data_IF_710831586621
#
_entry.id   IF_710831586621
#
_cell.length_a   1.000
_cell.length_b   1.000
_cell.length_c   1.000
_cell.angle_alpha   90.00
_cell.angle_beta   90.00
_cell.angle_gamma   90.00
#
_symmetry.space_group_name_H-M   'P 1'
#
loop_
_entity.id
_entity.type
_entity.pdbx_description
1 polymer ?
#
# COMPACT_ATOMS: atom_id res chain seq x y z
N UNK A 1 11.13 14.90 4.98
CA UNK A 1 9.72 15.15 4.00
C UNK A 1 7.99 14.74 4.70
N UNK A 2 7.98 13.76 5.30
CA UNK A 2 6.94 12.70 5.28
C UNK A 2 6.00 13.37 6.71
N UNK A 3 6.70 14.01 7.47
CA UNK A 3 6.20 14.67 8.89
C UNK A 3 5.84 16.45 8.49
N UNK A 4 6.51 16.79 7.47
CA UNK A 4 5.61 17.99 6.66
C UNK A 4 4.73 17.61 6.14
N UNK A 5 4.79 16.80 5.19
CA UNK A 5 3.81 15.84 4.26
C UNK A 5 2.19 15.89 4.99
N UNK A 6 2.52 15.11 6.00
CA UNK A 6 1.86 14.80 7.38
C UNK A 6 0.76 16.41 8.28
N UNK A 7 1.51 16.89 8.32
CA UNK A 7 1.23 18.35 8.69
C UNK A 7 0.21 19.35 7.38
N UNK A 8 0.96 19.23 5.92
CA UNK A 8 0.08 19.68 5.38
C UNK A 8 -1.75 18.60 4.81
N UNK A 9 -1.29 18.01 5.18
CA UNK A 9 -2.53 17.01 5.19
C UNK A 9 -3.51 17.45 6.13
N UNK A 10 -3.27 18.20 6.97
CA UNK A 10 -4.36 18.49 8.23
C UNK A 10 -5.03 19.71 7.79
N UNK A 11 -4.26 20.83 6.71
CA UNK A 11 -5.47 21.71 5.83
C UNK A 11 -5.85 21.83 4.95
N UNK A 12 -5.72 19.74 4.23
CA UNK A 12 -6.38 19.94 2.33
C UNK A 12 -7.58 19.43 3.23
N UNK A 13 -8.24 19.37 1.60
CA UNK A 13 -9.91 19.03 1.49
C UNK A 13 -10.17 17.48 1.62
N UNK A 14 -11.02 17.09 1.60
CA UNK A 14 -11.40 15.72 2.31
C UNK A 14 -10.77 14.51 1.44
N UNK A 15 -10.68 14.74 0.43
CA UNK A 15 -9.87 14.30 -1.03
C UNK A 15 -8.53 13.60 -1.01
N UNK A 16 -7.75 15.00 -0.77
CA UNK A 16 -6.29 14.62 -0.38
C UNK A 16 -6.08 14.04 0.59
N UNK A 17 -7.03 14.17 2.10
CA UNK A 17 -6.68 13.54 3.45
C UNK A 17 -7.22 11.76 2.91
N UNK A 18 -8.45 11.86 2.69
CA UNK A 18 -8.69 9.99 1.65
C UNK A 18 -7.11 9.44 0.63
N UNK A 19 -6.84 9.95 -0.39
CA UNK A 19 -5.63 9.77 -0.70
C UNK A 19 -4.21 9.29 -0.10
N UNK A 20 -3.90 10.35 0.99
CA UNK A 20 -3.00 10.37 2.29
C UNK A 20 -3.08 8.95 2.89
N UNK A 21 -4.41 8.98 3.14
CA UNK A 21 -4.71 7.60 4.05
C UNK A 21 -4.76 6.63 3.54
N UNK A 22 -5.08 6.12 2.32
CA UNK A 22 -4.73 4.93 1.69
C UNK A 22 -3.58 4.76 0.91
N UNK A 23 -2.84 5.24 0.91
CA UNK A 23 -1.44 5.40 0.75
C UNK A 23 -0.61 5.12 1.98
N UNK A 24 -0.46 5.92 2.90
CA UNK A 24 -0.17 5.32 4.26
C UNK A 24 -0.88 3.63 4.80
N UNK A 25 -1.90 3.33 4.31
CA UNK A 25 -2.76 2.31 4.39
C UNK A 25 -1.75 0.84 3.98
N UNK A 26 -1.31 1.49 2.63
CA UNK A 26 -0.76 0.60 1.92
C UNK A 26 0.77 0.38 1.75
N UNK A 27 1.25 1.62 2.32
CA UNK A 27 2.57 1.43 3.33
C UNK A 27 2.87 0.60 4.04
N UNK A 28 2.19 0.47 4.91
CA UNK A 28 2.26 -0.41 5.99
C UNK A 28 1.79 -1.43 5.79
N UNK A 29 0.80 -2.29 4.56
CA UNK A 29 1.01 -3.43 4.64
C UNK A 29 1.93 -3.87 4.06
N UNK A 30 2.87 -3.19 3.17
CA UNK A 30 4.39 -3.39 2.21
C UNK A 30 5.09 -3.59 3.56
N UNK A 31 4.99 -2.85 4.53
CA UNK A 31 5.96 -2.91 5.61
C UNK A 31 5.71 -4.50 6.49
N UNK A 32 4.34 -4.33 6.75
CA UNK A 32 4.53 -5.92 7.50
C UNK A 32 4.20 -7.01 6.77
N UNK A 33 4.32 -6.85 5.38
CA UNK A 33 4.58 -7.85 4.26
C UNK A 33 6.33 -8.11 4.18
N UNK A 34 7.56 -7.24 4.58
CA UNK A 34 8.64 -7.45 4.23
C UNK A 34 9.35 -9.20 5.22
N UNK A 35 8.64 -9.68 5.89
CA UNK A 35 8.96 -11.06 6.71
C UNK A 35 8.84 -11.77 5.15
N UNK A 36 7.47 -11.80 4.82
CA UNK A 36 6.96 -12.70 3.99
C UNK A 36 7.95 -12.68 2.54
N UNK A 37 8.00 -11.13 2.16
CA UNK A 37 9.25 -11.12 0.68
C UNK A 37 10.35 -11.36 0.96
N UNK A 38 11.20 -11.72 2.32
CA UNK A 38 12.50 -12.43 2.38
C UNK A 38 12.28 -13.87 2.49
N UNK A 39 11.43 -14.40 3.30
CA UNK A 39 11.61 -15.65 3.52
C UNK A 39 10.67 -16.81 2.29
N UNK A 40 9.11 -16.24 1.64
CA UNK A 40 8.63 -17.12 0.77
C UNK A 40 8.69 -16.80 -0.52
N UNK A 41 9.34 -15.62 -0.81
CA UNK A 41 9.49 -15.59 -2.18
C UNK A 41 10.81 -16.09 -2.84
N UNK A 42 10.38 -17.26 -3.98
CA UNK A 42 11.48 -17.77 -4.27
C UNK A 42 12.12 -17.03 -5.48
N UNK A 43 13.06 -15.86 -5.40
CA UNK A 43 13.58 -15.07 -6.33
C UNK A 43 14.42 -15.38 -7.26
N UNK A 44 15.13 -16.77 -6.84
CA UNK A 44 16.26 -17.59 -7.58
C UNK A 44 16.19 -17.68 -9.65
N UNK A 45 14.51 -18.25 -9.68
CA UNK A 45 14.02 -19.30 -10.87
C UNK A 45 14.13 -17.56 -12.08
N UNK A 46 14.90 -16.46 -11.65
CA UNK A 46 15.35 -16.06 -13.51
C UNK A 46 16.37 -14.75 -13.12
N UNK A 47 17.16 -15.05 -14.03
CA UNK A 47 18.43 -13.26 -14.09
C UNK A 47 18.13 -12.34 -13.80
N UNK A 48 16.86 -11.94 -14.34
CA UNK A 48 16.35 -10.48 -14.04
C UNK A 48 15.37 -10.25 -12.99
N UNK A 49 15.18 -11.27 -11.84
CA UNK A 49 14.50 -10.84 -11.06
C UNK A 49 15.64 -10.55 -9.73
N UNK A 50 16.90 -10.87 -9.71
CA UNK A 50 17.77 -10.48 -8.67
C UNK A 50 17.65 -8.79 -8.38
N UNK A 51 17.95 -7.99 -9.49
CA UNK A 51 17.35 -6.79 -9.88
C UNK A 51 15.85 -6.52 -9.05
N UNK A 52 14.69 -7.01 -9.03
CA UNK A 52 13.74 -6.44 -8.53
C UNK A 52 13.86 -6.73 -7.21
N UNK A 53 14.15 -8.23 -6.88
CA UNK A 53 14.73 -8.28 -5.18
C UNK A 53 15.25 -7.05 -4.95
N UNK A 54 15.83 -6.90 -5.15
CA UNK A 54 16.87 -5.34 -4.99
C UNK A 54 16.32 -4.39 -4.81
N UNK A 55 15.82 -4.12 -5.97
CA UNK A 55 14.70 -2.89 -6.12
C UNK A 55 13.53 -2.41 -5.45
N UNK A 56 13.14 -3.98 -4.41
CA UNK A 56 12.15 -3.95 -3.00
C UNK A 56 12.92 -3.44 -2.03
N UNK A 57 13.85 -3.92 -1.70
CA UNK A 57 14.77 -3.87 -0.26
C UNK A 57 15.33 -2.31 -0.48
N UNK A 58 15.47 -1.35 -1.05
CA UNK A 58 16.09 -0.21 -0.57
C UNK A 58 14.08 0.95 -0.22
N UNK A 59 13.10 0.65 -0.82
CA UNK A 59 12.03 1.34 -0.22
C UNK A 59 11.85 0.54 1.38
N UNK A 60 11.97 -0.59 1.11
CA UNK A 60 11.57 -1.23 3.13
C UNK A 60 12.85 -0.47 3.61
N UNK A 61 13.46 -0.12 3.43
CA UNK A 61 14.47 0.59 4.49
C UNK A 61 13.86 2.14 4.76
N UNK A 62 13.78 2.33 3.88
CA UNK A 62 13.19 3.76 4.09
C UNK A 62 11.81 3.95 4.76
N UNK A 63 10.64 2.61 4.38
CA UNK A 63 9.98 2.96 5.16
C UNK A 63 9.85 1.91 6.76
N UNK A 64 10.76 1.14 6.83
CA UNK A 64 11.08 0.90 8.60
C UNK A 64 11.41 2.45 9.26
N UNK A 65 12.41 3.34 8.49
CA UNK A 65 12.65 4.53 9.69
C UNK A 65 11.29 5.48 9.69
N UNK A 66 10.12 4.86 9.27
CA UNK A 66 8.65 5.47 9.63
C UNK A 66 7.96 5.02 11.02
N UNK A 67 7.76 6.03 11.33
CA UNK A 67 6.86 6.08 13.22
C UNK A 67 5.34 6.08 12.71
N UNK A 68 5.28 5.03 12.49
CA UNK A 68 3.43 4.86 12.46
C UNK A 68 2.86 5.65 13.47
N UNK A 69 1.40 6.32 12.85
CA UNK A 69 0.89 6.75 13.99
C UNK A 69 -0.65 6.21 14.16
N UNK A 70 -1.20 4.92 13.72
CA UNK A 70 -2.15 4.18 13.46
C UNK A 70 -1.94 2.64 14.09
N UNK A 71 -2.95 1.97 14.44
CA UNK A 71 -2.37 0.56 15.57
C UNK A 71 -3.66 -0.04 14.48
N UNK A 72 -3.49 -0.86 13.62
CA UNK A 72 -4.07 -1.80 12.67
C UNK A 72 -5.31 -2.55 13.64
N UNK A 73 -4.98 -3.18 14.70
CA UNK A 73 -5.66 -3.85 15.89
C UNK A 73 -7.08 -2.80 16.03
N UNK A 74 -6.56 -1.81 16.04
CA UNK A 74 -7.60 -0.48 16.56
C UNK A 74 -8.50 0.02 15.29
N UNK A 75 -8.11 -0.08 14.09
CA UNK A 75 -8.45 -0.12 12.87
C UNK A 75 -9.37 -1.54 12.15
N UNK A 76 -9.08 -2.59 12.95
CA UNK A 76 -9.82 -3.61 12.37
C UNK A 76 -10.47 -4.51 13.62
N UNK A 77 -10.88 -3.86 14.62
CA UNK A 77 -11.20 -4.89 15.67
C UNK A 77 -12.01 -6.10 15.83
N UNK A 78 -12.80 -6.10 14.38
CA UNK A 78 -14.00 -7.06 14.26
C UNK A 78 -13.24 -8.09 12.86
N UNK A 79 -11.98 -8.56 13.26
CA UNK A 79 -11.33 -9.08 11.87
C UNK A 79 -11.91 -9.91 10.87
N UNK A 80 -12.65 -10.92 11.62
CA UNK A 80 -13.63 -11.54 10.47
C UNK A 80 -14.46 -11.14 9.60
N UNK A 81 -15.18 -10.62 10.58
CA UNK A 81 -16.40 -9.59 9.40
C UNK A 81 -15.95 -8.75 8.74
N UNK A 82 -15.52 -7.95 8.91
CA UNK A 82 -14.73 -6.98 8.13
C UNK A 82 -14.17 -7.60 7.11
N UNK A 83 -13.08 -8.58 7.12
CA UNK A 83 -12.59 -9.23 6.06
C UNK A 83 -13.49 -9.47 5.11
N UNK A 84 -14.70 -10.20 5.32
CA UNK A 84 -15.56 -11.23 4.49
C UNK A 84 -15.90 -10.02 3.89
N UNK A 85 -16.56 -8.80 4.28
CA UNK A 85 -17.35 -7.35 3.92
C UNK A 85 -16.30 -7.35 2.71
N UNK A 86 -15.59 -6.89 3.71
CA UNK A 86 -14.18 -6.19 2.36
C UNK A 86 -14.17 -6.60 1.17
N UNK A 87 -13.74 -8.03 1.47
CA UNK A 87 -13.50 -9.14 0.18
C UNK A 87 -14.49 -8.81 -0.46
N UNK A 88 -15.93 -9.12 -0.17
CA UNK A 88 -17.29 -9.01 -0.86
C UNK A 88 -17.30 -7.56 -2.02
N UNK A 89 -16.92 -6.56 -1.58
CA UNK A 89 -17.13 -5.22 -1.88
C UNK A 89 -15.96 -4.84 -3.10
N UNK A 90 -14.44 -4.82 -2.68
CA UNK A 90 -13.67 -5.75 -3.63
C UNK A 90 -13.85 -6.11 -5.04
N UNK A 91 -14.44 -7.95 -4.73
CA UNK A 91 -15.13 -8.58 -5.55
C UNK A 91 -16.16 -7.76 -6.44
N UNK A 92 -17.04 -6.94 -5.82
CA UNK A 92 -17.96 -5.81 -6.61
C UNK A 92 -17.56 -5.20 -7.29
N UNK A 93 -16.85 -4.62 -6.54
CA UNK A 93 -15.90 -3.27 -7.58
C UNK A 93 -15.20 -3.76 -8.38
N UNK A 94 -14.00 -4.82 -8.55
CA UNK A 94 -13.33 -5.51 -9.37
C UNK A 94 -14.24 -5.75 -10.76
N UNK A 95 -15.42 -6.05 -10.71
CA UNK A 95 -16.64 -7.04 -11.58
C UNK A 95 -16.96 -5.49 -12.45
N UNK A 96 -17.47 -4.70 -11.60
CA UNK A 96 -17.74 -3.19 -12.67
C UNK A 96 -16.79 -2.31 -13.33
N UNK A 97 -15.18 -2.51 -12.89
CA UNK A 97 -14.23 -1.67 -13.21
C UNK A 97 -13.10 -2.61 -14.01
N UNK A 98 -13.15 -1.96 -15.34
CA UNK A 98 -11.68 -2.97 -16.21
C UNK A 98 -10.35 -1.90 -16.13
N UNK A 99 -10.38 -0.57 -16.13
CA UNK A 99 -9.21 -0.14 -16.33
C UNK A 99 -8.81 -0.06 -14.79
N UNK A 100 -9.44 0.17 -13.85
CA UNK A 100 -9.05 0.02 -12.39
C UNK A 100 -8.34 -0.74 -11.66
N UNK A 101 -8.61 -1.83 -11.85
CA UNK A 101 -8.64 -3.32 -11.29
C UNK A 101 -7.42 -3.41 -10.54
N UNK A 102 -6.16 -2.91 -11.06
CA UNK A 102 -5.30 -2.82 -10.21
C UNK A 102 -5.01 -2.14 -8.60
N UNK A 103 -5.61 -0.77 -9.45
CA UNK A 103 -5.54 -0.64 -8.00
C UNK A 103 -6.17 -1.32 -6.94
N UNK A 104 -7.41 -1.11 -7.19
CA UNK A 104 -8.43 -1.87 -6.46
C UNK A 104 -8.04 -3.17 -5.80
N UNK A 105 -7.30 -4.10 -6.56
CA UNK A 105 -6.99 -5.12 -6.48
C UNK A 105 -5.47 -5.06 -5.18
N UNK A 106 -4.74 -4.02 -5.11
CA UNK A 106 -3.30 -3.63 -4.80
C UNK A 106 -4.18 -3.41 -3.26
N UNK A 107 -5.36 -2.16 -3.01
CA UNK A 107 -6.24 -2.31 -1.82
C UNK A 107 -6.23 -3.50 -0.97
N UNK A 108 -7.18 -4.18 -1.90
CA UNK A 108 -7.65 -5.80 -1.12
C UNK A 108 -6.25 -6.18 -0.84
N UNK A 109 -5.18 -6.45 -1.48
CA UNK A 109 -4.12 -7.44 -0.86
C UNK A 109 -3.82 -6.13 0.63
N UNK A 110 -3.99 -4.94 0.24
CA UNK A 110 -3.18 -4.08 1.54
C UNK A 110 -4.03 -5.05 2.96
N UNK A 111 -5.02 -4.84 2.63
CA UNK A 111 -5.97 -4.75 3.38
C UNK A 111 -6.03 -6.75 3.66
N UNK A 112 -5.29 -7.56 3.19
CA UNK A 112 -5.62 -8.94 3.40
C UNK A 112 -4.25 -9.03 4.35
N UNK A 113 -3.27 -8.21 3.76
CA UNK A 113 -2.02 -8.04 4.84
C UNK A 113 -2.19 -8.03 6.04
N UNK A 114 -2.83 -6.94 6.27
CA UNK A 114 -2.86 -6.02 7.17
C UNK A 114 -3.88 -6.42 8.21
N UNK A 115 -5.13 -7.43 8.18
CA UNK A 115 -5.99 -8.31 9.29
C UNK A 115 -5.50 -9.55 9.08
N UNK A 116 -4.45 -9.98 8.83
CA UNK A 116 -4.06 -11.25 9.18
C UNK A 116 -2.72 -11.29 10.30
N UNK A 117 -2.87 -11.52 11.29
CA UNK A 117 -2.26 -11.91 12.43
C UNK A 117 -0.95 -12.59 12.43
N UNK A 118 -0.94 -13.57 11.34
CA UNK A 118 0.04 -14.80 10.99
C UNK A 118 0.30 -15.01 9.58
N UNK A 119 1.59 -14.07 9.74
CA UNK A 119 2.45 -13.99 8.34
C UNK A 119 3.09 -15.62 7.30
N UNK A 120 3.08 -16.17 8.50
CA UNK A 120 3.63 -18.03 8.08
C UNK A 120 2.43 -18.62 7.29
N UNK A 121 1.08 -18.36 7.86
CA UNK A 121 -0.15 -19.04 7.51
C UNK A 121 -0.48 -17.90 6.01
N UNK A 122 -0.33 -16.72 5.82
CA UNK A 122 -0.72 -16.12 4.87
C UNK A 122 0.31 -16.69 3.69
N UNK A 123 -0.83 -16.74 2.65
CA UNK A 123 -0.86 -17.11 1.24
C UNK A 123 -1.05 -15.80 -0.28
N UNK A 124 0.04 -15.54 -0.43
CA UNK A 124 -0.32 -14.40 -1.51
C UNK A 124 0.50 -14.94 -2.99
N UNK A 125 -0.36 -14.41 -3.92
CA UNK A 125 0.24 -14.97 -5.61
C UNK A 125 1.09 -13.87 -5.53
N UNK A 126 1.63 -14.36 -6.66
CA UNK A 126 2.67 -13.21 -7.43
C UNK A 126 1.59 -12.68 -8.10
N UNK A 127 0.55 -12.34 -8.07
CA UNK A 127 -0.24 -11.18 -9.12
C UNK A 127 -0.65 -9.92 -7.74
N UNK A 128 -0.54 -10.75 -6.71
CA UNK A 128 -1.04 -9.97 -5.79
C UNK A 128 0.24 -9.07 -4.71
N UNK A 129 1.25 -9.14 -4.79
CA UNK A 129 2.21 -8.80 -4.48
C UNK A 129 2.88 -7.64 -5.59
N UNK A 130 2.51 -8.16 -7.02
CA UNK A 130 2.83 -7.38 -7.73
C UNK A 130 2.11 -5.81 -8.27
N UNK A 131 0.73 -6.02 -7.90
CA UNK A 131 -0.54 -4.96 -7.60
C UNK A 131 -0.32 -4.50 -6.65
N UNK A 132 -0.17 -4.88 -5.51
CA UNK A 132 0.13 -4.06 -4.06
C UNK A 132 1.13 -2.88 -4.45
N UNK A 133 2.49 -3.19 -4.65
CA UNK A 133 4.11 -2.47 -5.30
C UNK A 133 3.10 -1.48 -6.38
N UNK A 134 2.59 -1.77 -7.13
CA UNK A 134 2.39 -0.92 -8.49
C UNK A 134 1.46 -0.15 -7.84
N UNK A 135 0.66 -0.45 -7.09
CA UNK A 135 -0.40 0.81 -6.67
C UNK A 135 0.44 1.33 -5.76
N UNK A 136 1.49 1.12 -4.98
CA UNK A 136 1.90 2.11 -4.08
C UNK A 136 3.05 3.22 -5.07
N UNK A 137 3.11 2.59 -6.01
CA UNK A 137 4.56 3.47 -6.91
C UNK A 137 3.09 4.54 -7.57
N UNK A 138 1.79 3.91 -7.83
CA UNK A 138 1.05 5.37 -8.59
C UNK A 138 0.54 6.15 -7.64
N UNK A 139 0.48 5.78 -6.37
CA UNK A 139 -0.02 6.70 -5.59
C UNK A 139 0.87 7.42 -4.93
N UNK A 140 2.26 6.90 -4.80
CA UNK A 140 3.30 8.00 -4.56
C UNK A 140 3.64 9.10 -5.99
N UNK A 141 3.30 8.52 -6.64
CA UNK A 141 3.54 9.38 -8.26
C UNK A 141 2.09 10.67 -7.73
N UNK A 142 1.37 9.92 -7.74
CA UNK A 142 -0.07 11.24 -7.05
C UNK A 142 0.09 12.42 -6.04
N UNK A 143 0.81 11.60 -5.63
CA UNK A 143 1.04 12.27 -3.88
C UNK A 143 2.30 13.80 -4.24
N UNK A 144 3.26 13.37 -5.20
CA UNK A 144 4.43 14.09 -6.28
C UNK A 144 4.09 14.96 -6.83
N UNK A 145 2.77 14.76 -7.52
CA UNK A 145 2.07 15.76 -8.50
C UNK A 145 1.75 16.86 -8.29
N UNK A 146 0.96 16.09 -6.82
CA UNK A 146 -0.15 17.38 -5.88
C UNK A 146 1.25 18.07 -5.23
N UNK A 147 2.63 17.68 -5.06
CA UNK A 147 3.54 18.78 -4.18
C UNK A 147 4.27 19.46 -5.28
N UNK A 148 4.43 19.02 -6.50
CA UNK A 148 4.68 19.95 -7.55
C UNK A 148 3.72 21.43 -7.79
N UNK A 149 2.08 20.86 -8.13
CA UNK A 149 1.29 21.90 -8.27
C UNK A 149 1.25 22.74 -7.43
N UNK A 150 1.28 22.22 -5.94
CA UNK A 150 1.30 23.29 -5.03
C UNK A 150 2.56 24.24 -5.23
N UNK A 151 3.85 23.72 -5.47
CA UNK A 151 4.81 24.66 -5.92
C UNK A 151 4.61 25.75 -7.32
N UNK A 152 4.01 25.50 -8.10
CA UNK A 152 3.49 25.70 -8.88
C UNK A 152 2.57 27.10 -8.86
N UNK A 153 1.38 26.60 -8.10
CA UNK A 153 0.72 27.70 -7.61
C UNK A 153 1.08 28.79 -6.87
N UNK A 154 1.82 28.23 -5.68
CA UNK A 154 2.72 29.26 -4.98
C UNK A 154 3.50 30.52 -6.17
N UNK A 155 3.84 29.67 -7.12
CA UNK A 155 5.24 30.87 -7.54
C UNK A 155 4.51 31.44 -8.62
N UNK A 156 2.89 31.79 -8.87
CA UNK A 156 2.60 33.14 -9.43
C UNK A 156 1.44 33.77 -9.05
#
# INVERSE_FOLDING_TARGET
>A
MVLKVMLWAISASGYIKNLYFVYLLKLRALNKMEPYLTSKVNWQSCKDQCVAHESIKSPLKVIRTFRWTFDERTLFRQESKVAQELAEHFRNITNIIDCGKVQIHGLGTAFKILISDHLDKLKLHRHEIVTLIKSVARLSNSIHHLYVFEKMSQAT
#
